data_IF_279159449556
#
_entry.id   IF_279159449556
#
_cell.length_a   1.000
_cell.length_b   1.000
_cell.length_c   1.000
_cell.angle_alpha   90.00
_cell.angle_beta   90.00
_cell.angle_gamma   90.00
#
_symmetry.space_group_name_H-M   'P 1'
#
loop_
_entity.id
_entity.type
_entity.pdbx_description
1 polymer ?
#
# COMPACT_ATOMS: atom_id res chain seq x y z
N UNK A 1 12.00 37.63 14.79
CA UNK A 1 10.87 36.82 14.76
C UNK A 1 10.82 35.83 13.53
N UNK A 2 11.30 36.16 12.47
CA UNK A 2 11.58 35.01 11.46
C UNK A 2 12.39 33.77 11.68
N UNK A 3 13.54 34.11 12.72
CA UNK A 3 14.58 33.05 13.12
C UNK A 3 13.31 32.09 13.79
N UNK A 4 12.43 32.23 14.53
CA UNK A 4 11.15 31.48 15.29
C UNK A 4 10.63 30.90 14.68
N UNK A 5 10.06 30.98 13.33
CA UNK A 5 9.49 30.72 12.21
C UNK A 5 10.28 29.39 11.95
N UNK A 6 11.08 29.94 11.08
CA UNK A 6 12.36 28.59 10.46
C UNK A 6 12.38 27.63 11.56
N UNK A 7 12.93 28.04 12.69
CA UNK A 7 12.77 27.17 13.60
C UNK A 7 11.93 26.29 14.14
N UNK A 8 10.96 26.62 14.26
CA UNK A 8 9.49 26.06 14.36
C UNK A 8 9.01 25.20 13.14
N UNK A 9 9.24 25.33 11.80
CA UNK A 9 9.10 24.72 10.36
C UNK A 9 10.15 23.74 10.46
N UNK A 10 11.55 23.61 10.71
CA UNK A 10 12.22 22.82 10.79
C UNK A 10 11.68 21.97 11.64
N UNK A 11 11.58 22.28 12.81
CA UNK A 11 10.95 21.07 14.43
C UNK A 11 10.24 20.58 13.74
N UNK A 12 8.92 21.24 13.19
CA UNK A 12 7.93 20.15 12.74
C UNK A 12 8.48 19.64 11.53
N UNK A 13 9.06 19.58 11.00
CA UNK A 13 9.73 18.59 9.91
C UNK A 13 10.67 17.10 10.16
N UNK A 14 11.37 17.74 12.01
CA UNK A 14 12.10 16.53 12.34
C UNK A 14 11.06 15.67 12.99
N UNK A 15 9.98 16.59 13.37
CA UNK A 15 9.55 15.65 14.78
C UNK A 15 8.43 14.54 13.83
N UNK A 16 8.39 14.08 12.52
CA UNK A 16 7.30 13.24 11.78
C UNK A 16 6.04 12.82 12.09
N UNK A 17 5.47 13.95 12.83
CA UNK A 17 4.11 14.30 13.23
C UNK A 17 3.10 15.30 12.02
N UNK A 18 2.00 14.36 11.39
CA UNK A 18 1.65 14.97 10.62
C UNK A 18 0.50 16.19 11.66
N UNK A 19 0.40 15.83 12.43
CA UNK A 19 -0.26 16.76 13.34
C UNK A 19 -0.01 18.33 13.69
N UNK A 20 1.40 17.91 14.12
CA UNK A 20 2.05 19.34 14.50
C UNK A 20 2.37 20.09 13.57
N UNK A 21 2.79 19.79 12.27
CA UNK A 21 2.85 20.54 10.74
C UNK A 21 1.10 20.98 10.43
N UNK A 22 0.33 19.89 10.26
CA UNK A 22 -0.82 20.77 9.72
C UNK A 22 -1.81 22.01 10.92
N UNK A 23 -1.22 21.97 12.08
CA UNK A 23 -1.48 22.58 13.45
C UNK A 23 -0.45 23.99 13.00
N UNK A 24 0.73 23.68 12.74
CA UNK A 24 1.71 24.92 12.85
C UNK A 24 1.08 25.83 10.83
N UNK A 25 0.95 24.98 9.72
CA UNK A 25 0.13 25.33 8.91
C UNK A 25 -0.98 26.34 9.10
N UNK A 26 -1.89 26.05 9.77
CA UNK A 26 -3.27 26.49 10.07
C UNK A 26 -2.45 28.02 11.02
N UNK A 27 -1.73 27.68 11.86
CA UNK A 27 -1.30 29.14 12.44
C UNK A 27 -0.53 30.13 11.56
N UNK A 28 0.05 29.77 10.85
CA UNK A 28 0.67 29.89 9.53
C UNK A 28 -0.38 31.08 8.59
N UNK A 29 -1.47 30.56 8.46
CA UNK A 29 -2.77 30.99 7.53
C UNK A 29 -3.10 31.94 8.18
N UNK A 30 -4.29 31.52 10.01
CA UNK A 30 -4.70 32.33 10.42
C UNK A 30 -3.86 33.92 10.90
N UNK A 31 -2.07 33.88 10.89
CA UNK A 31 -1.73 35.05 10.92
C UNK A 31 -1.64 35.62 9.86
N UNK A 32 -1.69 35.45 8.59
CA UNK A 32 -1.31 35.83 7.31
C UNK A 32 0.04 35.77 6.85
N UNK A 33 0.65 35.06 7.65
CA UNK A 33 1.83 35.09 6.58
C UNK A 33 2.49 33.74 5.80
N UNK A 34 2.24 34.64 4.17
CA UNK A 34 2.24 33.48 3.77
C UNK A 34 3.66 32.94 2.67
N UNK A 35 4.51 33.63 3.46
CA UNK A 35 6.10 33.01 3.11
C UNK A 35 6.23 32.18 3.92
N UNK A 36 5.38 32.12 5.35
CA UNK A 36 5.95 31.06 6.14
C UNK A 36 5.18 29.54 5.53
N UNK A 37 4.19 29.98 5.14
CA UNK A 37 3.10 29.15 4.70
C UNK A 37 3.46 27.95 3.45
N UNK A 38 4.43 28.78 2.57
CA UNK A 38 4.73 28.89 1.23
C UNK A 38 5.85 27.84 1.68
N UNK A 39 6.83 28.27 2.48
CA UNK A 39 8.36 27.94 3.19
C UNK A 39 7.83 26.36 3.99
N UNK A 40 6.49 26.38 4.81
CA UNK A 40 6.33 25.44 5.50
C UNK A 40 5.75 23.81 4.16
N UNK A 41 5.04 24.13 3.12
CA UNK A 41 4.74 23.38 1.95
C UNK A 41 5.62 22.75 1.28
N UNK A 42 7.04 22.76 1.48
CA UNK A 42 8.34 22.39 0.62
C UNK A 42 8.79 21.57 1.97
N UNK A 43 9.30 22.47 3.72
CA UNK A 43 9.56 21.69 4.43
C UNK A 43 9.19 20.10 4.57
N UNK A 44 7.05 20.35 4.62
CA UNK A 44 6.94 19.18 5.53
C UNK A 44 5.93 18.50 4.62
N UNK A 45 7.02 18.58 2.93
CA UNK A 45 6.33 18.31 1.96
C UNK A 45 5.49 16.47 2.06
N UNK A 46 6.48 15.94 2.80
CA UNK A 46 5.99 14.29 2.88
C UNK A 46 5.24 14.05 3.92
N UNK A 47 4.61 15.24 4.94
CA UNK A 47 4.10 15.06 6.29
C UNK A 47 2.33 15.40 6.33
N UNK A 48 2.75 16.70 5.11
CA UNK A 48 0.84 17.74 4.77
C UNK A 48 0.37 16.26 3.91
N UNK A 49 -0.91 16.21 4.68
CA UNK A 49 -1.78 16.11 3.57
C UNK A 49 -2.63 16.92 2.35
N UNK A 50 -2.39 16.20 1.08
CA UNK A 50 -2.18 16.94 0.09
C UNK A 50 -3.65 17.50 0.02
N UNK A 51 -4.80 17.07 0.48
CA UNK A 51 -6.14 17.61 0.39
C UNK A 51 -6.29 18.13 1.54
N UNK A 52 -5.96 18.66 2.67
CA UNK A 52 -5.93 19.34 4.21
C UNK A 52 -5.32 20.84 3.03
N UNK A 53 -4.14 20.46 2.48
CA UNK A 53 -3.56 21.56 2.07
C UNK A 53 -4.13 22.79 0.91
N UNK A 54 -5.26 21.63 -0.16
CA UNK A 54 -5.84 22.10 -0.89
C UNK A 54 -7.26 22.77 -0.29
N UNK A 55 -7.24 22.38 0.68
CA UNK A 55 -9.10 22.90 1.30
C UNK A 55 -8.81 24.10 2.49
N UNK A 56 -7.53 24.11 3.24
CA UNK A 56 -6.77 25.33 3.69
C UNK A 56 -6.44 26.69 2.74
N UNK A 57 -6.06 26.26 1.48
CA UNK A 57 -5.59 27.11 0.46
C UNK A 57 -6.60 27.70 -0.26
N UNK A 58 -7.64 26.85 -0.72
CA UNK A 58 -9.15 27.54 -1.71
C UNK A 58 -9.95 28.23 -0.22
N UNK A 59 -10.15 28.24 1.06
CA UNK A 59 -10.74 28.95 1.90
C UNK A 59 -9.87 30.38 2.10
N UNK A 60 -8.73 29.97 2.16
CA UNK A 60 -7.44 31.54 2.31
C UNK A 60 -7.19 32.17 1.03
N UNK A 61 -7.50 31.58 0.88
CA UNK A 61 -7.15 32.46 -1.26
C UNK A 61 -5.83 32.51 -1.22
N UNK A 62 -5.06 30.97 -0.78
CA UNK A 62 -3.72 30.90 -1.10
C UNK A 62 -3.23 29.86 -2.08
N UNK A 63 -4.50 29.82 -3.13
CA UNK A 63 -3.99 28.66 -4.19
C UNK A 63 -2.58 28.98 -4.89
N UNK A 64 -2.07 30.52 -4.88
CA UNK A 64 -0.93 31.01 -5.94
C UNK A 64 0.09 30.07 -5.17
N UNK A 65 0.13 30.25 -3.73
CA UNK A 65 1.53 29.45 -2.84
C UNK A 65 1.51 28.06 -3.03
N UNK A 66 0.26 27.41 -2.91
CA UNK A 66 -0.28 25.98 -2.92
C UNK A 66 -0.21 25.67 -4.30
N UNK A 67 -0.50 26.02 -5.12
CA UNK A 67 0.19 25.25 -6.99
C UNK A 67 0.94 24.40 -6.82
N UNK A 68 2.25 25.13 -7.31
CA UNK A 68 3.46 24.73 -7.12
C UNK A 68 3.20 22.95 -6.05
N UNK A 69 3.12 23.23 -5.29
CA UNK A 69 2.97 21.96 -4.07
C UNK A 69 2.60 20.96 -5.08
N UNK A 70 0.48 21.45 -5.27
CA UNK A 70 -0.38 20.55 -5.60
C UNK A 70 0.16 19.47 -7.13
N UNK A 71 0.39 20.21 -7.81
CA UNK A 71 1.58 19.80 -8.99
C UNK A 71 2.21 18.86 -8.68
N UNK A 72 3.50 19.11 -8.28
CA UNK A 72 4.61 18.10 -7.99
C UNK A 72 3.56 17.18 -7.22
N UNK A 73 3.15 17.61 -5.83
CA UNK A 73 2.40 15.91 -5.19
C UNK A 73 1.63 14.91 -5.92
N UNK A 74 1.09 15.91 -7.23
CA UNK A 74 0.13 15.10 -7.94
C UNK A 74 0.88 14.31 -9.00
N UNK A 75 2.16 14.78 -9.67
CA UNK A 75 3.05 14.09 -10.35
C UNK A 75 3.68 12.78 -9.28
N UNK A 76 3.92 13.31 -8.42
CA UNK A 76 4.91 11.50 -7.40
C UNK A 76 3.66 11.15 -7.05
N UNK A 77 2.56 11.24 -6.81
CA UNK A 77 1.53 9.96 -6.78
C UNK A 77 1.28 9.48 -8.00
N UNK A 78 1.18 9.93 -8.93
CA UNK A 78 1.23 9.29 -10.23
C UNK A 78 2.78 8.36 -10.69
N UNK A 79 3.63 9.01 -10.63
CA UNK A 79 4.66 8.07 -10.58
C UNK A 79 4.71 6.92 -9.93
N UNK A 80 4.32 6.92 -8.61
CA UNK A 80 3.98 5.66 -7.18
C UNK A 80 2.96 4.74 -8.06
N UNK A 81 2.16 5.82 -8.03
CA UNK A 81 1.00 4.62 -8.95
C UNK A 81 1.47 4.03 -9.68
N UNK A 82 1.86 3.96 -10.83
CA UNK A 82 2.05 3.63 -12.03
C UNK A 82 3.63 2.31 -11.58
N UNK A 83 4.06 3.02 -10.78
CA UNK A 83 5.02 2.08 -10.11
C UNK A 83 4.41 0.66 -9.31
N UNK A 84 3.25 1.17 -8.43
CA UNK A 84 2.47 -0.12 -7.90
C UNK A 84 1.40 -1.24 -9.07
N UNK A 85 1.18 -0.30 -9.97
CA UNK A 85 0.34 -1.12 -11.27
C UNK A 85 1.37 -2.07 -12.15
N UNK A 86 2.89 -1.31 -12.32
CA UNK A 86 3.33 -2.31 -12.96
C UNK A 86 3.97 -3.60 -12.31
N UNK A 87 4.17 -3.33 -10.85
CA UNK A 87 4.67 -4.68 -9.54
C UNK A 87 3.39 -5.39 -10.00
N UNK A 88 2.34 -4.72 -9.90
CA UNK A 88 1.15 -5.75 -9.35
C UNK A 88 1.12 -6.67 -10.69
N UNK A 89 1.29 -6.15 -12.00
CA UNK A 89 0.76 -6.45 -13.47
C UNK A 89 2.25 -8.03 -13.05
N UNK A 90 3.48 -7.17 -13.02
CA UNK A 90 4.69 -8.09 -12.93
C UNK A 90 4.37 -9.73 -11.83
N UNK A 91 4.04 -9.19 -10.61
CA UNK A 91 3.22 -10.12 -9.51
C UNK A 91 2.44 -11.04 -10.30
N UNK A 92 1.21 -11.01 -10.57
CA UNK A 92 0.11 -11.48 -11.50
C UNK A 92 0.57 -12.32 -12.81
N UNK A 93 1.72 -12.09 -13.33
CA UNK A 93 2.39 -12.79 -14.44
C UNK A 93 2.89 -13.86 -14.23
N UNK A 94 3.79 -13.87 -12.63
CA UNK A 94 4.70 -14.84 -12.07
C UNK A 94 3.80 -15.65 -11.79
N UNK A 95 2.33 -15.36 -10.92
CA UNK A 95 1.62 -16.87 -10.57
C UNK A 95 1.01 -17.24 -11.57
N UNK A 96 0.58 -16.41 -12.89
CA UNK A 96 -0.08 -17.76 -13.91
C UNK A 96 1.23 -18.00 -14.60
N UNK A 97 2.15 -17.89 -14.47
CA UNK A 97 3.54 -18.58 -14.97
C UNK A 97 3.40 -19.56 -13.92
N UNK A 98 3.78 -19.66 -13.21
CA UNK A 98 3.47 -20.94 -11.98
C UNK A 98 2.63 -21.57 -12.38
N UNK A 99 1.42 -21.45 -11.81
CA UNK A 99 0.14 -22.21 -12.12
C UNK A 99 0.25 -22.64 -13.77
N UNK A 100 0.60 -22.69 -14.55
CA UNK A 100 1.02 -22.97 -15.81
C UNK A 100 2.09 -24.25 -15.74
N UNK A 101 3.03 -23.88 -15.27
CA UNK A 101 3.91 -24.95 -14.59
C UNK A 101 3.76 -25.89 -13.55
N UNK A 102 2.68 -26.05 -12.95
CA UNK A 102 2.43 -26.64 -12.13
C UNK A 102 1.56 -27.71 -13.01
N UNK A 103 0.33 -27.41 -13.60
CA UNK A 103 -0.15 -28.10 -14.51
C UNK A 103 0.18 -28.70 -15.57
N UNK A 104 1.23 -28.22 -15.87
CA UNK A 104 2.78 -28.69 -17.36
C UNK A 104 3.49 -29.80 -16.38
N UNK A 105 3.61 -29.80 -15.26
CA UNK A 105 4.53 -30.95 -14.24
C UNK A 105 4.07 -32.37 -14.97
N UNK A 106 4.56 -33.17 -15.32
CA UNK A 106 4.39 -34.34 -15.74
C UNK A 106 4.13 -35.25 -14.22
N UNK A 107 3.01 -35.41 -14.47
CA UNK A 107 1.90 -35.72 -14.11
C UNK A 107 2.76 -38.11 -14.00
N UNK A 108 3.15 -38.40 -12.98
CA UNK A 108 4.02 -39.21 -12.53
C UNK A 108 3.35 -40.60 -13.97
N UNK A 109 3.75 -40.79 -14.62
CA UNK A 109 2.45 -41.52 -14.74
C UNK A 109 2.41 -43.03 -14.59
N UNK A 110 1.21 -43.68 -15.04
CA UNK A 110 0.68 -44.82 -14.02
C UNK A 110 1.87 -45.82 -13.92
N UNK A 111 2.86 -45.83 -15.05
CA UNK A 111 3.75 -46.81 -14.44
C UNK A 111 5.02 -47.16 -13.20
N UNK A 112 4.58 -45.72 -12.59
CA UNK A 112 5.54 -45.23 -11.15
C UNK A 112 4.63 -45.89 -10.12
N UNK A 113 3.42 -46.23 -9.80
CA UNK A 113 2.23 -46.21 -9.03
C UNK A 113 1.36 -47.40 -9.34
N UNK A 114 1.30 -48.06 -10.42
CA UNK A 114 1.33 -49.38 -10.62
C UNK A 114 2.20 -50.88 -10.63
N UNK A 115 3.29 -50.80 -10.16
CA UNK A 115 3.83 -51.66 -9.36
C UNK A 115 3.94 -52.29 -8.01
N UNK A 116 3.68 -50.84 -7.37
CA UNK A 116 3.44 -51.27 -5.91
C UNK A 116 1.83 -51.55 -5.35
N UNK A 117 1.41 -51.64 -6.43
CA UNK A 117 -0.19 -51.91 -5.85
C UNK A 117 -0.47 -53.31 -6.22
N UNK A 118 0.58 -53.55 -7.58
CA UNK A 118 0.48 -55.36 -7.35
C UNK A 118 1.33 -56.31 -6.58
N UNK A 119 2.05 -55.91 -5.58
CA UNK A 119 2.28 -56.64 -5.01
C UNK A 119 2.20 -56.79 -3.55
N UNK A 120 0.95 -56.17 -3.25
CA UNK A 120 -0.10 -56.00 -1.93
C UNK A 120 -1.16 -56.58 -2.12
N UNK A 121 -1.15 -57.56 -3.07
CA UNK A 121 -2.57 -58.03 -3.36
C UNK A 121 -2.89 -59.50 -2.64
N UNK A 122 -2.17 -59.64 -1.74
CA UNK A 122 -2.95 -61.11 -0.66
C UNK A 122 -3.17 -60.83 0.68
N UNK A 123 -4.40 -60.61 0.93
CA UNK A 123 -4.55 -60.47 2.12
C UNK A 123 -6.13 -59.99 2.14
N UNK A 124 -7.16 -60.84 2.01
CA UNK A 124 -8.34 -60.73 2.45
C UNK A 124 -8.43 -60.41 3.90
N UNK A 125 -8.88 -59.42 4.03
CA UNK A 125 -9.68 -59.07 6.07
C UNK A 125 -10.82 -58.22 5.25
N UNK A 126 -11.72 -59.03 5.05
CA UNK A 126 -13.00 -58.11 5.50
C UNK A 126 -13.51 -57.75 6.67
N UNK A 127 -13.68 -56.32 7.33
CA UNK A 127 -14.29 -55.97 7.47
C UNK A 127 -15.48 -54.56 7.64
N UNK A 128 -16.60 -54.65 6.80
CA UNK A 128 -17.12 -53.22 6.32
C UNK A 128 -17.76 -53.13 7.68
N UNK A 129 -17.78 -52.13 8.59
CA UNK A 129 -17.77 -51.36 9.26
C UNK A 129 -18.28 -50.09 8.67
N UNK A 130 -19.40 -49.61 8.09
CA UNK A 130 -19.88 -48.61 7.96
C UNK A 130 -19.97 -47.29 9.43
N UNK A 131 -18.98 -46.30 9.51
CA UNK A 131 -20.10 -45.52 10.47
C UNK A 131 -21.61 -44.87 10.18
N UNK A 132 -22.64 -45.30 11.06
CA UNK A 132 -24.31 -44.80 10.67
C UNK A 132 -23.74 -43.35 10.90
N UNK A 133 -24.09 -42.34 10.26
CA UNK A 133 -24.63 -41.17 10.12
C UNK A 133 -25.59 -41.01 11.36
N UNK A 134 -25.26 -40.12 12.48
CA UNK A 134 -26.24 -39.65 13.34
C UNK A 134 -26.33 -38.21 13.09
N UNK A 135 -27.72 -37.75 12.54
CA UNK A 135 -27.96 -36.71 12.07
C UNK A 135 -28.55 -36.17 13.33
N UNK A 136 -27.92 -34.85 14.46
CA UNK A 136 -28.66 -34.17 14.84
C UNK A 136 -28.93 -32.54 15.09
N UNK A 137 -29.75 -32.08 14.03
CA UNK A 137 -30.07 -30.41 14.43
C UNK A 137 -29.11 -29.49 13.74
#
# INVERSE_FOLDING_TARGET
SDALFRDAIETAAHSDVAEVAEDLLSYFVDTGNKECYAAMLYACYDLLAPDVVMEVSWRHALSDYTMPYQIQHTRDMRCRLRALEKEVRERAAKDTAKEKQEEEAPILGPGAFGNRLLTSGAGAGTDMMAPQSTSLF
#
